data_IF_888634822631
#
_entry.id   IF_888634822631
#
_cell.length_a   1.000
_cell.length_b   1.000
_cell.length_c   1.000
_cell.angle_alpha   90.00
_cell.angle_beta   90.00
_cell.angle_gamma   90.00
#
_symmetry.space_group_name_H-M   'P 1'
#
loop_
_entity.id
_entity.type
_entity.pdbx_description
1 polymer ?
#
# COMPACT_ATOMS: atom_id res chain seq x y z
N UNK A 1 5.39 -9.27 35.54
CA UNK A 1 5.26 -10.54 34.35
C UNK A 1 5.99 -10.21 33.26
N UNK A 2 6.95 -11.57 33.25
CA UNK A 2 7.90 -11.48 32.36
C UNK A 2 7.86 -11.58 30.79
N UNK A 3 8.58 -11.30 29.60
CA UNK A 3 8.53 -11.72 28.40
C UNK A 3 8.05 -12.99 28.38
N UNK A 4 8.31 -14.08 29.04
CA UNK A 4 7.77 -15.34 28.64
C UNK A 4 6.64 -16.13 28.82
N UNK A 5 6.22 -15.44 29.60
CA UNK A 5 4.32 -15.43 30.66
C UNK A 5 3.38 -14.89 29.01
N UNK A 6 3.84 -14.32 28.04
CA UNK A 6 2.75 -13.38 27.15
C UNK A 6 3.04 -14.84 25.84
N UNK A 7 4.33 -15.39 25.56
CA UNK A 7 4.48 -15.80 24.76
C UNK A 7 3.83 -17.68 24.78
N UNK A 8 3.41 -18.35 26.11
CA UNK A 8 3.04 -19.32 26.65
C UNK A 8 1.82 -19.16 26.31
N UNK A 9 1.02 -18.12 26.29
CA UNK A 9 -1.05 -17.93 25.85
C UNK A 9 -1.29 -17.87 24.41
N UNK A 10 -0.09 -17.51 23.85
CA UNK A 10 -0.32 -17.18 22.15
C UNK A 10 -0.25 -18.41 21.20
N UNK A 11 0.58 -19.38 22.14
CA UNK A 11 0.64 -20.83 21.27
C UNK A 11 -0.64 -21.38 21.85
N UNK A 12 -0.80 -21.46 23.04
CA UNK A 12 -2.41 -22.07 23.18
C UNK A 12 -3.53 -22.17 22.23
N UNK A 13 -4.34 -21.10 21.93
CA UNK A 13 -5.01 -20.52 21.39
C UNK A 13 -4.93 -21.07 19.46
N UNK A 14 -4.05 -20.98 19.00
CA UNK A 14 -3.87 -21.47 17.71
C UNK A 14 -4.00 -22.99 17.64
N UNK A 15 -3.75 -23.67 18.50
CA UNK A 15 -4.07 -25.33 18.60
C UNK A 15 -5.60 -26.19 18.60
N UNK A 16 -6.12 -24.90 18.55
CA UNK A 16 -7.78 -25.47 18.90
C UNK A 16 -8.64 -25.23 17.87
N UNK A 17 -8.33 -24.77 16.68
CA UNK A 17 -9.14 -25.00 15.19
C UNK A 17 -8.51 -26.07 14.44
N UNK A 18 -8.51 -27.28 15.44
CA UNK A 18 -8.68 -29.06 15.04
C UNK A 18 -9.42 -28.69 13.15
N UNK A 19 -8.95 -28.93 12.33
CA UNK A 19 -9.32 -29.71 10.95
C UNK A 19 -10.15 -30.89 11.35
N UNK A 20 -11.51 -30.97 11.77
CA UNK A 20 -11.84 -32.66 11.29
C UNK A 20 -12.34 -32.80 10.03
N UNK A 21 -11.56 -33.29 9.44
CA UNK A 21 -12.01 -33.75 8.25
C UNK A 21 -12.35 -35.31 8.49
N UNK A 22 -13.82 -35.02 8.66
CA UNK A 22 -14.71 -36.58 8.36
C UNK A 22 -14.75 -36.77 7.28
N UNK A 23 -13.87 -37.85 6.86
CA UNK A 23 -14.10 -38.51 5.49
C UNK A 23 -15.64 -39.67 5.39
N UNK A 24 -16.20 -38.84 4.37
CA UNK A 24 -17.67 -39.47 3.81
C UNK A 24 -17.82 -39.66 2.41
N UNK A 25 -17.18 -40.53 1.94
CA UNK A 25 -17.00 -40.80 0.54
C UNK A 25 -17.86 -40.23 -0.54
N UNK A 26 -17.44 -39.74 -1.46
CA UNK A 26 -17.59 -39.86 -2.70
C UNK A 26 -19.26 -39.06 -3.08
N UNK A 27 -19.07 -37.43 -3.67
CA UNK A 27 -20.17 -37.20 -4.61
C UNK A 27 -19.60 -36.02 -5.08
N UNK A 28 -19.07 -35.83 -6.25
CA UNK A 28 -18.73 -34.32 -6.98
C UNK A 28 -19.54 -33.09 -6.49
N UNK A 29 -18.59 -32.62 -5.67
CA UNK A 29 -19.33 -31.58 -5.00
C UNK A 29 -18.41 -30.15 -6.08
N UNK A 30 -19.09 -29.22 -6.79
CA UNK A 30 -18.68 -28.31 -7.23
C UNK A 30 -17.78 -27.69 -6.58
N UNK A 31 -17.01 -26.84 -6.78
CA UNK A 31 -16.26 -26.15 -5.31
C UNK A 31 -17.02 -24.27 -5.30
N UNK A 32 -18.12 -24.49 -4.58
CA UNK A 32 -18.39 -23.25 -3.71
C UNK A 32 -17.11 -22.77 -3.74
N UNK A 33 -16.68 -21.53 -4.82
CA UNK A 33 -15.51 -20.47 -4.26
C UNK A 33 -16.43 -19.77 -3.13
N UNK A 34 -16.12 -20.12 -1.92
CA UNK A 34 -15.64 -19.60 -0.49
C UNK A 34 -15.54 -17.78 -0.77
N UNK A 35 -16.55 -17.22 -0.63
CA UNK A 35 -16.32 -15.76 -0.76
C UNK A 35 -16.15 -15.11 0.43
N UNK A 36 -14.98 -14.13 0.39
CA UNK A 36 -13.76 -13.84 1.32
C UNK A 36 -14.76 -12.79 1.93
N UNK A 37 -14.92 -13.12 2.99
CA UNK A 37 -15.62 -11.99 4.18
C UNK A 37 -14.12 -11.24 4.26
N UNK A 38 -14.67 -9.94 4.32
CA UNK A 38 -13.63 -8.86 4.91
C UNK A 38 -14.09 -7.58 5.98
N UNK A 39 -13.23 -7.41 6.78
CA UNK A 39 -13.23 -7.02 8.12
C UNK A 39 -13.78 -5.63 7.98
N UNK A 40 -14.13 -4.69 8.62
CA UNK A 40 -14.91 -3.19 8.49
C UNK A 40 -14.67 -2.69 9.97
N UNK A 41 -14.40 -1.44 9.88
CA UNK A 41 -14.37 -0.59 11.50
C UNK A 41 -15.74 0.45 10.83
N UNK A 42 -17.04 0.32 11.36
CA UNK A 42 -17.86 1.32 11.40
C UNK A 42 -17.98 2.79 12.83
N UNK A 43 -18.19 3.37 11.76
CA UNK A 43 -18.52 4.90 12.57
C UNK A 43 -20.17 5.23 12.22
N UNK A 44 -20.64 5.30 13.21
CA UNK A 44 -22.18 5.78 13.03
C UNK A 44 -21.93 7.56 13.47
N UNK A 45 -23.28 7.86 13.00
CA UNK A 45 -23.44 9.45 13.30
C UNK A 45 -23.75 10.15 14.92
N UNK A 46 -23.21 11.16 15.15
CA UNK A 46 -23.52 11.32 16.45
C UNK A 46 -25.09 11.46 16.74
N UNK A 47 -25.24 11.11 17.93
CA UNK A 47 -26.69 10.79 18.42
C UNK A 47 -27.67 9.71 17.94
N UNK A 48 -26.72 8.78 17.00
CA UNK A 48 -27.15 7.35 16.67
C UNK A 48 -27.70 6.39 17.95
N UNK A 49 -28.68 6.39 18.37
CA UNK A 49 -29.23 5.43 19.06
C UNK A 49 -28.63 3.58 19.29
N UNK A 50 -27.91 3.22 19.31
CA UNK A 50 -27.19 1.81 19.69
C UNK A 50 -27.67 0.98 19.46
N UNK A 51 -28.94 0.88 20.24
CA UNK A 51 -30.07 -0.21 20.63
C UNK A 51 -30.76 -0.12 18.96
N UNK A 52 -30.88 0.71 18.33
CA UNK A 52 -32.02 0.90 17.14
C UNK A 52 -31.29 0.31 16.24
N UNK A 53 -29.89 0.69 16.27
CA UNK A 53 -29.29 0.43 14.98
C UNK A 53 -29.21 -1.16 15.21
N UNK A 54 -28.27 -1.64 15.67
CA UNK A 54 -28.49 -3.34 16.19
C UNK A 54 -29.60 -3.68 15.99
N UNK A 55 -30.62 -3.88 16.36
CA UNK A 55 -31.95 -4.69 15.88
C UNK A 55 -32.32 -3.65 14.88
N UNK A 56 -32.08 -2.77 14.14
CA UNK A 56 -32.00 -2.86 12.60
C UNK A 56 -31.15 -3.49 11.94
N UNK A 57 -29.95 -4.31 11.70
CA UNK A 57 -28.46 -4.84 11.82
C UNK A 57 -29.32 -6.44 11.96
N UNK A 58 -30.01 -6.81 13.44
CA UNK A 58 -30.45 -8.43 13.16
C UNK A 58 -31.46 -8.61 12.36
N UNK A 59 -32.57 -7.66 12.18
CA UNK A 59 -33.43 -7.85 11.10
C UNK A 59 -32.99 -8.16 9.91
N UNK A 60 -31.28 -7.44 9.13
CA UNK A 60 -30.68 -7.83 7.61
C UNK A 60 -30.05 -9.12 7.90
N UNK A 61 -29.73 -9.74 9.18
CA UNK A 61 -29.19 -10.70 9.46
C UNK A 61 -30.12 -11.69 8.60
N UNK A 62 -31.82 -11.56 9.22
CA UNK A 62 -33.09 -12.55 8.92
C UNK A 62 -32.73 -12.78 7.35
N UNK A 63 -33.69 -11.21 7.02
CA UNK A 63 -33.03 -11.51 5.00
C UNK A 63 -32.08 -11.83 4.22
N UNK A 64 -31.23 -11.99 5.27
CA UNK A 64 -29.50 -12.35 4.22
C UNK A 64 -29.80 -13.84 4.64
N UNK A 65 -30.44 -14.62 5.35
CA UNK A 65 -30.60 -16.13 5.86
C UNK A 65 -30.75 -17.00 4.58
N UNK A 66 -31.42 -16.42 3.90
CA UNK A 66 -31.90 -17.05 2.69
C UNK A 66 -31.19 -17.06 1.57
N UNK A 67 -29.71 -16.71 1.44
CA UNK A 67 -28.76 -16.23 1.26
C UNK A 67 -27.56 -16.75 1.33
N UNK A 68 -27.27 -18.07 2.60
CA UNK A 68 -26.46 -18.22 3.42
C UNK A 68 -24.57 -17.49 3.74
N UNK A 69 -25.16 -16.23 3.62
CA UNK A 69 -24.19 -14.91 3.84
C UNK A 69 -25.17 -14.57 4.93
N UNK A 70 -23.73 -14.19 5.70
CA UNK A 70 -24.02 -13.51 7.14
C UNK A 70 -23.43 -12.15 7.17
N UNK A 71 -23.85 -11.40 8.17
CA UNK A 71 -22.85 -10.42 8.67
C UNK A 71 -22.42 -10.68 9.99
N UNK A 72 -21.04 -10.38 10.72
CA UNK A 72 -20.80 -10.82 11.95
C UNK A 72 -20.10 -9.64 12.64
N UNK A 73 -21.14 -9.19 13.90
CA UNK A 73 -20.33 -7.86 14.57
C UNK A 73 -19.23 -8.29 15.17
N UNK A 74 -18.09 -8.43 15.29
CA UNK A 74 -17.17 -8.71 16.43
C UNK A 74 -17.00 -8.12 17.57
N UNK A 75 -16.84 -6.51 17.32
CA UNK A 75 -16.63 -5.97 18.66
C UNK A 75 -17.58 -4.59 18.81
N UNK A 76 -18.12 -4.21 19.70
CA UNK A 76 -19.12 -2.80 20.02
C UNK A 76 -18.04 -1.80 20.78
N UNK A 77 -17.74 -0.64 20.27
CA UNK A 77 -16.49 -0.03 20.94
C UNK A 77 -18.09 0.79 22.33
N UNK A 78 -17.26 1.03 23.07
CA UNK A 78 -17.67 1.99 24.29
C UNK A 78 -17.98 3.09 23.34
N UNK A 79 -19.18 3.52 23.47
CA UNK A 79 -19.86 4.87 22.80
C UNK A 79 -18.77 5.93 23.71
N UNK A 80 -18.25 6.19 24.95
CA UNK A 80 -17.18 6.86 25.38
C UNK A 80 -15.84 7.02 24.43
N UNK A 81 -15.58 5.90 23.85
CA UNK A 81 -14.80 5.54 22.62
C UNK A 81 -14.72 6.57 21.51
N UNK A 82 -15.24 5.12 21.14
CA UNK A 82 -16.65 5.52 19.53
C UNK A 82 -17.64 4.97 19.34
N UNK A 83 -18.40 5.79 19.19
CA UNK A 83 -19.39 5.10 18.64
C UNK A 83 -19.94 4.13 17.75
N UNK A 84 -19.52 3.20 17.51
CA UNK A 84 -19.05 2.46 16.28
C UNK A 84 -19.16 1.45 16.80
N UNK A 85 -18.19 0.20 15.96
CA UNK A 85 -18.44 -1.36 15.65
C UNK A 85 -17.20 -2.23 14.66
N UNK A 86 -16.85 -2.94 14.74
CA UNK A 86 -16.09 -3.50 13.80
C UNK A 86 -17.18 -5.19 13.34
N UNK A 87 -17.32 -5.40 12.56
CA UNK A 87 -17.91 -5.99 11.68
C UNK A 87 -17.20 -6.83 10.58
N UNK A 88 -17.36 -8.47 10.55
CA UNK A 88 -17.19 -9.07 8.96
C UNK A 88 -18.26 -9.21 7.87
N UNK A 89 -18.52 -9.17 6.85
CA UNK A 89 -19.22 -9.93 6.20
C UNK A 89 -18.70 -9.68 4.66
N UNK A 90 -19.47 -10.41 3.58
CA UNK A 90 -18.80 -10.40 1.79
C UNK A 90 -19.26 -9.03 1.25
N UNK A 91 -18.44 -9.15 0.34
CA UNK A 91 -18.33 -7.86 -0.91
C UNK A 91 -19.95 -7.85 -1.39
N UNK A 92 -20.85 -8.55 -1.36
CA UNK A 92 -21.81 -8.32 -2.04
C UNK A 92 -22.76 -7.38 -0.96
N UNK A 93 -22.61 -7.11 0.86
CA UNK A 93 -23.18 -6.55 2.17
C UNK A 93 -22.78 -5.09 2.25
N UNK A 94 -21.36 -4.99 1.33
CA UNK A 94 -20.89 -3.47 1.72
C UNK A 94 -21.96 -2.27 0.71
N UNK A 95 -22.97 -2.70 -0.16
CA UNK A 95 -23.47 -1.43 -0.41
C UNK A 95 -25.14 -1.21 0.56
N UNK A 96 -25.36 -2.72 1.39
CA UNK A 96 -26.61 -2.59 2.25
C UNK A 96 -26.26 -1.35 3.23
N UNK A 97 -24.90 -1.81 4.04
CA UNK A 97 -24.20 -0.94 4.99
C UNK A 97 -23.42 0.11 4.85
N UNK A 98 -23.53 0.82 3.47
CA UNK A 98 -23.35 2.04 2.73
C UNK A 98 -24.77 2.85 2.94
N UNK A 99 -25.68 2.02 2.63
CA UNK A 99 -27.11 2.65 2.70
C UNK A 99 -27.86 3.36 3.82
N UNK A 100 -27.05 2.47 4.86
CA UNK A 100 -27.82 2.76 6.51
C UNK A 100 -27.33 4.76 6.76
N UNK A 101 -28.39 5.06 7.33
CA UNK A 101 -28.66 6.57 7.19
C UNK A 101 -27.96 6.83 8.51
N UNK A 102 -28.02 5.91 9.21
CA UNK A 102 -26.85 6.14 10.67
C UNK A 102 -25.65 5.78 11.08
N UNK A 103 -25.18 5.25 9.82
CA UNK A 103 -23.57 5.17 9.45
C UNK A 103 -23.27 6.28 8.67
N UNK A 104 -21.76 6.67 9.60
CA UNK A 104 -20.84 8.24 9.14
C UNK A 104 -20.16 7.63 8.19
N UNK A 105 -19.17 6.47 8.65
CA UNK A 105 -18.01 6.25 8.42
C UNK A 105 -18.01 4.62 8.37
N UNK A 106 -17.58 3.90 6.78
CA UNK A 106 -17.32 2.22 7.07
C UNK A 106 -15.66 2.29 5.80
N UNK A 107 -14.93 1.80 7.02
CA UNK A 107 -13.48 1.58 6.61
C UNK A 107 -13.02 0.11 6.57
N UNK A 108 -12.93 -0.17 5.37
CA UNK A 108 -11.83 -1.51 5.63
C UNK A 108 -10.49 -1.48 6.48
N UNK A 109 -10.57 -2.82 7.32
CA UNK A 109 -9.72 -2.46 8.58
C UNK A 109 -8.41 -3.45 7.77
N UNK A 110 -7.26 -2.65 8.55
CA UNK A 110 -6.55 -2.85 7.98
C UNK A 110 -5.24 -3.47 8.78
N UNK A 111 -4.06 -4.34 8.37
CA UNK A 111 -3.16 -4.98 9.72
C UNK A 111 -2.36 -3.89 9.93
N UNK A 112 -1.88 -4.20 11.24
CA UNK A 112 -0.92 -3.48 12.05
C UNK A 112 -0.08 -4.19 12.11
N UNK A 113 1.28 -4.29 11.14
CA UNK A 113 2.27 -4.56 10.92
C UNK A 113 3.44 -4.07 12.13
N UNK A 114 4.29 -5.03 12.91
CA UNK A 114 5.52 -4.53 13.72
C UNK A 114 6.48 -4.57 12.52
N UNK A 115 7.15 -3.22 12.87
CA UNK A 115 7.89 -2.89 11.56
C UNK A 115 8.83 -3.45 10.85
N UNK A 116 9.08 -3.88 9.84
CA UNK A 116 10.54 -4.24 9.44
C UNK A 116 10.97 -2.51 9.27
N UNK A 117 11.76 -1.63 10.07
CA UNK A 117 12.01 -0.73 10.03
C UNK A 117 13.59 -0.41 9.74
N UNK A 118 14.11 -0.30 8.53
CA UNK A 118 15.90 -0.36 8.69
C UNK A 118 16.24 1.22 9.19
N UNK A 119 17.51 0.99 9.46
CA UNK A 119 18.06 2.37 10.08
C UNK A 119 19.29 2.24 8.64
N UNK A 120 19.18 3.17 7.71
CA UNK A 120 20.76 3.39 7.05
C UNK A 120 21.76 4.26 7.83
N UNK A 121 22.95 4.07 7.89
CA UNK A 121 23.46 4.90 8.38
C UNK A 121 24.25 5.63 7.15
N UNK A 122 24.86 6.90 7.60
CA UNK A 122 25.96 7.31 6.95
C UNK A 122 24.91 7.66 5.37
N UNK A 123 23.66 8.34 5.74
CA UNK A 123 22.94 8.93 4.47
C UNK A 123 23.27 10.35 4.28
N UNK A 124 23.23 10.62 2.45
CA UNK A 124 22.99 12.09 2.58
C UNK A 124 21.92 13.13 2.99
N UNK A 125 22.61 13.94 3.12
CA UNK A 125 21.64 15.09 3.81
C UNK A 125 20.33 15.15 3.20
N UNK A 126 19.74 14.93 1.72
CA UNK A 126 18.79 15.18 0.84
C UNK A 126 17.65 14.00 1.52
N UNK A 127 18.27 12.46 1.99
CA UNK A 127 17.43 11.78 2.59
C UNK A 127 17.15 11.80 4.24
N UNK A 128 18.42 12.32 4.84
CA UNK A 128 18.02 13.14 6.01
C UNK A 128 16.72 13.95 6.53
N UNK A 129 16.98 14.82 5.70
CA UNK A 129 15.50 16.00 5.52
C UNK A 129 14.27 15.98 5.02
N UNK A 130 14.65 14.73 4.30
CA UNK A 130 12.91 14.42 4.21
C UNK A 130 12.24 13.22 5.29
N UNK A 131 13.30 12.84 5.78
CA UNK A 131 12.81 11.52 6.96
C UNK A 131 12.71 12.24 8.63
N UNK A 132 13.26 13.65 8.90
CA UNK A 132 12.97 14.24 10.06
C UNK A 132 12.31 15.66 10.05
N UNK A 133 11.37 15.70 11.00
CA UNK A 133 10.39 16.93 11.20
C UNK A 133 11.30 17.97 11.35
N UNK A 134 12.15 17.93 12.30
CA UNK A 134 12.99 19.03 12.56
C UNK A 134 13.58 19.59 11.73
N UNK A 135 14.25 20.68 11.81
CA UNK A 135 15.67 21.12 11.16
C UNK A 135 16.96 20.45 11.38
N UNK A 136 17.84 19.60 10.26
CA UNK A 136 18.87 18.88 10.27
C UNK A 136 20.11 19.43 10.57
N UNK A 137 20.98 19.43 11.16
CA UNK A 137 21.77 19.86 11.88
C UNK A 137 23.56 19.62 10.88
N UNK A 138 23.33 20.93 10.27
CA UNK A 138 24.46 21.41 8.87
C UNK A 138 25.50 21.36 9.09
N UNK A 139 26.09 21.11 10.39
CA UNK A 139 27.25 20.66 10.28
C UNK A 139 27.86 19.43 10.28
N UNK A 140 26.99 18.45 10.29
CA UNK A 140 27.12 16.50 9.84
C UNK A 140 27.19 16.82 8.51
N UNK A 141 27.48 15.81 7.94
CA UNK A 141 28.03 15.43 6.63
C UNK A 141 27.49 14.19 5.82
N UNK A 142 27.01 13.21 7.36
CA UNK A 142 26.57 12.15 7.63
C UNK A 142 25.32 11.67 8.40
N UNK A 143 24.19 11.11 8.12
CA UNK A 143 23.09 11.20 8.86
C UNK A 143 22.21 9.86 8.74
N UNK A 144 21.42 9.85 9.66
CA UNK A 144 20.46 8.41 9.73
C UNK A 144 19.24 8.38 8.65
N UNK A 145 19.08 7.44 8.16
CA UNK A 145 17.54 7.21 7.18
C UNK A 145 17.08 6.07 7.32
N UNK A 146 15.80 6.90 7.89
CA UNK A 146 14.35 5.36 8.33
C UNK A 146 13.69 4.99 7.43
N UNK A 147 13.33 3.93 7.27
CA UNK A 147 12.24 3.53 6.55
C UNK A 147 12.13 2.13 6.89
N UNK A 148 10.55 1.88 6.18
CA UNK A 148 10.49 0.53 6.64
C UNK A 148 10.83 -0.13 4.68
N UNK A 149 11.05 -0.80 4.89
CA UNK A 149 11.28 -1.87 4.08
C UNK A 149 10.37 -2.39 2.80
N UNK A 150 9.12 -2.73 3.70
CA UNK A 150 8.23 -3.37 3.22
C UNK A 150 7.31 -2.61 2.35
N UNK A 151 7.48 -0.93 2.67
CA UNK A 151 5.93 -0.06 2.69
C UNK A 151 6.82 0.81 1.77
N UNK A 152 7.82 1.38 2.34
CA UNK A 152 8.46 3.10 1.96
C UNK A 152 9.52 3.22 0.72
N UNK A 153 9.79 1.52 0.32
CA UNK A 153 10.66 1.61 -1.10
C UNK A 153 9.74 1.68 -2.05
N UNK A 154 8.98 1.78 -2.24
CA UNK A 154 8.20 2.30 -3.69
C UNK A 154 7.97 0.79 -4.36
N UNK A 155 7.99 -0.46 -3.98
CA UNK A 155 7.88 -1.63 -4.91
C UNK A 155 6.35 -1.89 -5.43
N UNK A 156 6.39 -1.97 -6.79
CA UNK A 156 4.96 -1.96 -7.94
C UNK A 156 4.73 -0.40 -8.20
N UNK A 157 5.67 0.87 -8.06
CA UNK A 157 5.55 1.95 -8.37
C UNK A 157 6.15 2.19 -9.93
N UNK A 158 5.52 2.70 -10.47
CA UNK A 158 6.47 3.02 -12.09
C UNK A 158 6.46 4.52 -11.93
N UNK A 159 7.87 4.88 -12.04
CA UNK A 159 8.51 6.60 -12.32
C UNK A 159 9.27 6.92 -13.63
N UNK A 160 8.27 7.71 -14.06
CA UNK A 160 8.71 8.19 -15.68
C UNK A 160 9.65 9.29 -15.01
N UNK A 161 10.74 9.47 -15.79
CA UNK A 161 11.87 10.70 -16.03
C UNK A 161 11.84 11.10 -17.15
N UNK A 162 11.48 11.95 -17.00
CA UNK A 162 11.69 12.85 -18.86
C UNK A 162 13.29 13.81 -18.60
N UNK A 163 14.22 13.49 -19.41
CA UNK A 163 14.75 14.25 -18.75
C UNK A 163 16.06 13.90 -19.78
N UNK A 164 17.10 13.86 -20.07
CA UNK A 164 18.73 13.55 -20.89
C UNK A 164 18.72 12.22 -21.39
N UNK A 165 18.20 11.21 -20.42
CA UNK A 165 18.28 9.48 -20.82
C UNK A 165 18.63 8.73 -19.55
N UNK A 166 18.63 7.78 -19.22
CA UNK A 166 18.83 7.18 -18.39
C UNK A 166 19.99 5.90 -18.56
N UNK A 167 21.05 5.72 -18.00
CA UNK A 167 22.00 4.53 -18.18
C UNK A 167 21.20 3.38 -17.33
N UNK A 168 20.39 2.67 -18.42
CA UNK A 168 20.11 1.64 -17.74
C UNK A 168 21.13 0.38 -17.01
N UNK A 169 22.08 0.34 -17.22
CA UNK A 169 23.32 -0.53 -17.04
C UNK A 169 23.67 -0.75 -15.84
N UNK A 170 23.48 1.24 -15.13
CA UNK A 170 24.07 1.11 -13.91
C UNK A 170 23.71 0.81 -12.81
N UNK A 171 24.84 0.21 -11.63
CA UNK A 171 24.60 -0.98 -11.07
C UNK A 171 23.42 -0.51 -9.44
N UNK A 172 23.51 1.15 -9.58
CA UNK A 172 22.17 1.26 -8.56
C UNK A 172 21.15 1.07 -9.06
N UNK A 173 21.03 1.00 -10.65
CA UNK A 173 19.50 0.45 -10.38
C UNK A 173 18.77 -1.40 -10.89
N UNK A 174 20.01 -2.02 -11.32
CA UNK A 174 19.82 -3.12 -11.16
C UNK A 174 18.75 -4.08 -12.11
N UNK A 175 18.80 -3.16 -13.26
CA UNK A 175 17.89 -3.72 -13.83
C UNK A 175 16.79 -3.46 -13.90
N UNK A 176 16.22 -2.39 -13.48
CA UNK A 176 14.95 -1.42 -12.71
C UNK A 176 14.81 -0.33 -13.74
N UNK A 177 15.44 0.03 -15.05
CA UNK A 177 15.15 1.00 -15.79
C UNK A 177 14.57 0.35 -17.03
N UNK A 178 13.42 0.94 -17.32
CA UNK A 178 12.70 0.11 -18.46
C UNK A 178 12.81 1.39 -19.24
N UNK A 179 13.34 1.29 -20.94
CA UNK A 179 13.36 2.14 -22.14
C UNK A 179 11.16 2.47 -21.99
N UNK A 180 10.98 4.04 -22.44
CA UNK A 180 9.45 4.19 -22.47
C UNK A 180 9.19 4.78 -24.02
N UNK A 181 10.29 6.30 -23.62
CA UNK A 181 10.19 6.99 -24.75
C UNK A 181 11.85 8.10 -24.95
N UNK A 182 12.04 7.94 -26.65
CA UNK A 182 13.27 8.29 -26.67
C UNK A 182 12.77 9.45 -27.99
N UNK A 183 13.14 10.51 -27.86
CA UNK A 183 12.76 11.49 -28.80
C UNK A 183 13.36 11.05 -30.63
N UNK A 184 12.51 11.14 -31.34
CA UNK A 184 12.66 10.91 -32.43
C UNK A 184 14.35 11.61 -32.89
N UNK A 185 14.81 10.25 -33.29
CA UNK A 185 16.76 10.56 -34.25
C UNK A 185 17.41 9.91 -32.89
N UNK A 186 16.94 10.27 -31.75
CA UNK A 186 17.88 9.76 -30.19
C UNK A 186 17.97 8.10 -30.13
N UNK A 187 18.52 7.84 -29.56
CA UNK A 187 18.76 6.79 -28.97
C UNK A 187 18.40 6.34 -27.21
N UNK A 188 18.11 5.10 -26.82
CA UNK A 188 17.71 5.41 -24.98
C UNK A 188 19.45 5.11 -24.80
N UNK A 189 19.61 5.78 -23.52
CA UNK A 189 20.82 5.64 -22.77
C UNK A 189 21.02 7.37 -22.42
N UNK A 190 21.29 7.60 -21.07
CA UNK A 190 22.66 8.84 -20.70
C UNK A 190 23.78 9.02 -21.31
N UNK A 191 23.50 10.07 -22.18
CA UNK A 191 25.19 10.58 -22.54
C UNK A 191 25.52 11.73 -21.60
N UNK A 192 24.87 12.61 -21.10
CA UNK A 192 25.07 13.37 -20.35
C UNK A 192 25.12 13.29 -19.10
N UNK A 193 24.47 12.70 -18.43
CA UNK A 193 24.62 12.08 -16.65
C UNK A 193 23.46 12.66 -15.81
N UNK A 194 23.12 13.78 -16.31
CA UNK A 194 21.80 14.33 -15.53
C UNK A 194 20.74 13.84 -15.08
N UNK A 195 20.58 12.92 -16.28
CA UNK A 195 19.23 11.89 -16.06
C UNK A 195 19.13 11.11 -15.07
N UNK A 196 20.57 10.13 -15.16
CA UNK A 196 20.75 9.21 -14.45
C UNK A 196 21.17 9.70 -12.66
N UNK A 197 21.56 11.25 -12.72
CA UNK A 197 21.98 11.72 -11.40
C UNK A 197 20.36 11.72 -11.04
N UNK A 198 19.42 12.65 -11.44
CA UNK A 198 18.35 12.59 -10.95
C UNK A 198 17.15 11.01 -10.36
N UNK A 199 17.55 10.23 -11.54
CA UNK A 199 16.98 9.16 -11.23
C UNK A 199 17.39 8.08 -10.04
N UNK A 200 18.95 8.54 -9.93
CA UNK A 200 19.59 7.92 -8.54
C UNK A 200 19.18 8.51 -7.48
N UNK A 201 18.57 9.75 -7.11
CA UNK A 201 18.35 10.22 -6.09
C UNK A 201 16.96 9.52 -6.08
N UNK A 202 16.00 9.37 -7.22
CA UNK A 202 14.61 9.01 -7.15
C UNK A 202 14.65 7.66 -6.46
N UNK A 203 15.57 6.63 -7.26
CA UNK A 203 15.53 5.48 -7.09
C UNK A 203 16.37 4.46 -7.46
N UNK A 204 17.48 5.15 -6.87
CA UNK A 204 19.23 4.40 -6.72
C UNK A 204 18.95 3.12 -5.28
N UNK A 205 19.27 2.20 -5.56
CA UNK A 205 19.19 1.28 -4.73
C UNK A 205 19.93 1.06 -3.02
N UNK A 206 20.89 2.25 -3.26
CA UNK A 206 22.03 2.68 -2.06
C UNK A 206 21.11 3.82 -1.30
N UNK A 207 20.88 5.29 -2.47
CA UNK A 207 20.70 6.48 -1.87
C UNK A 207 19.68 7.30 -2.25
N UNK A 208 18.98 6.41 -3.30
CA UNK A 208 17.27 6.17 -3.73
C UNK A 208 16.05 6.94 -2.36
N UNK A 209 14.92 6.86 -2.67
CA UNK A 209 13.85 7.56 -1.63
C UNK A 209 13.20 6.17 -1.78
N UNK A 210 12.77 5.66 -3.61
CA UNK A 210 12.38 4.95 -3.56
C UNK A 210 12.80 3.69 -4.32
N UNK A 211 13.44 3.14 -3.53
CA UNK A 211 14.91 2.15 -3.81
C UNK A 211 13.91 0.89 -4.51
N UNK A 212 13.27 0.05 -4.58
CA UNK A 212 12.55 -0.80 -4.88
C UNK A 212 11.70 -0.30 -6.56
N UNK A 213 11.13 0.55 -7.11
CA UNK A 213 10.31 1.25 -7.83
C UNK A 213 11.21 0.89 -9.19
N UNK A 214 10.36 0.96 -9.86
CA UNK A 214 10.91 0.68 -11.42
C UNK A 214 10.76 2.42 -12.39
N UNK A 215 11.69 2.54 -12.91
CA UNK A 215 12.04 3.85 -13.62
C UNK A 215 12.01 3.48 -15.07
N UNK A 216 11.12 4.57 -15.68
CA UNK A 216 10.78 4.43 -17.07
C UNK A 216 11.59 5.89 -17.68
N UNK A 217 12.34 5.51 -18.49
CA UNK A 217 13.23 6.57 -19.24
C UNK A 217 12.51 7.16 -20.36
N UNK A 218 12.25 8.48 -20.35
CA UNK A 218 11.66 9.01 -20.92
C UNK A 218 12.83 10.17 -21.62
N UNK A 219 13.73 9.99 -22.57
CA UNK A 219 14.69 11.08 -22.98
C UNK A 219 13.81 12.21 -23.59
N UNK A 220 14.09 13.65 -23.52
CA UNK A 220 13.36 14.23 -24.26
C UNK A 220 14.35 15.61 -24.12
N UNK A 221 15.22 15.34 -23.64
CA UNK A 221 16.73 16.12 -23.76
C UNK A 221 17.87 15.55 -24.88
N UNK A 222 17.94 15.11 -26.08
CA UNK A 222 18.65 14.79 -26.98
C UNK A 222 20.14 14.93 -26.41
N UNK A 223 21.38 14.38 -27.22
CA UNK A 223 22.60 14.65 -26.90
C UNK A 223 23.14 15.83 -26.95
N UNK A 224 23.70 17.26 -26.79
CA UNK A 224 24.10 18.00 -26.47
C UNK A 224 23.43 18.95 -27.35
N UNK A 225 21.80 18.55 -27.32
CA UNK A 225 20.76 19.77 -27.62
C UNK A 225 20.58 20.68 -26.37
N UNK A 226 19.45 21.31 -26.41
CA UNK A 226 18.35 21.86 -25.66
C UNK A 226 17.04 21.31 -26.12
N UNK A 227 16.59 21.42 -25.07
CA UNK A 227 15.16 20.39 -24.80
C UNK A 227 14.03 22.08 -25.29
N UNK A 228 12.99 21.18 -25.38
CA UNK A 228 11.88 22.29 -25.51
C UNK A 228 10.50 21.99 -25.15
N UNK A 229 9.65 22.96 -24.43
CA UNK A 229 8.41 22.58 -23.83
C UNK A 229 7.18 22.20 -24.76
N UNK A 230 7.60 22.42 -25.99
CA UNK A 230 6.69 21.48 -27.00
C UNK A 230 7.13 19.91 -26.99
N UNK A 231 8.83 19.69 -26.97
CA UNK A 231 9.40 18.45 -26.95
C UNK A 231 8.93 17.61 -25.67
N UNK A 232 8.54 18.49 -24.72
CA UNK A 232 8.21 17.49 -23.20
C UNK A 232 6.66 17.73 -23.16
N UNK A 233 6.10 18.43 -23.69
CA UNK A 233 4.48 18.15 -23.61
C UNK A 233 4.28 16.66 -24.90
N UNK A 234 4.97 16.39 -26.08
CA UNK A 234 4.51 15.31 -27.01
C UNK A 234 5.20 14.02 -26.59
N UNK A 235 6.33 14.11 -25.40
CA UNK A 235 6.72 13.10 -24.97
C UNK A 235 5.71 12.60 -23.68
N UNK A 236 4.74 13.39 -22.65
CA UNK A 236 3.86 13.03 -21.74
C UNK A 236 2.73 12.73 -22.21
N UNK A 237 2.32 13.31 -23.65
CA UNK A 237 1.32 12.74 -24.40
C UNK A 237 1.19 10.93 -25.04
N UNK A 238 2.52 10.28 -25.29
CA UNK A 238 2.99 9.55 -26.16
C UNK A 238 3.51 8.48 -25.31
N UNK A 239 3.81 8.80 -23.81
CA UNK A 239 4.39 7.65 -22.15
C UNK A 239 3.58 7.42 -21.61
N UNK A 240 2.31 8.08 -21.23
CA UNK A 240 1.28 7.92 -20.71
C UNK A 240 -0.06 7.40 -20.79
N UNK A 241 -0.46 6.32 -20.79
CA UNK A 241 -1.40 5.54 -21.29
C UNK A 241 -2.91 6.32 -20.96
N UNK A 242 -3.52 6.64 -21.59
CA UNK A 242 -5.01 7.58 -21.08
C UNK A 242 -6.09 6.16 -20.30
#
# INVERSE_FOLDING_TARGET
MSHDDFNARYSLHASQVGTHNLDLGGTDVSQEEHESTVQYLVRLKDGTNMTVHFLGLDRLNVDLSSTRSFYTVVHKFKQSFLLGYIVYFNSKHLSKFQNQSDILHLEKDSDIILETVIMQPDAPWGLARINEASPIDTTKEKFNYIYDNAYETGEGVNIYVFDSGLKSEHVQFGGRVKAAYVHRGGTSGDTDGHGTHVAGIIAGATYGVAKNSTLYECKVLPDGETGTVGKLFVSYDQTIPG
#
